data_IF_842285677740
#
_entry.id   IF_842285677740
#
_cell.length_a   1.000
_cell.length_b   1.000
_cell.length_c   1.000
_cell.angle_alpha   90.00
_cell.angle_beta   90.00
_cell.angle_gamma   90.00
#
_symmetry.space_group_name_H-M   'P 1'
#
loop_
_entity.id
_entity.type
_entity.pdbx_description
1 polymer ?
#
# COMPACT_ATOMS: atom_id res chain seq x y z
N UNK A 1 -20.79 3.89 9.11
CA UNK A 1 -21.36 2.58 7.95
C UNK A 1 -21.13 1.16 8.73
N UNK A 2 -21.66 0.40 8.46
CA UNK A 2 -21.32 -1.15 7.72
C UNK A 2 -20.36 -1.70 6.37
N UNK A 3 -19.44 -2.43 7.07
CA UNK A 3 -19.04 -2.81 5.58
C UNK A 3 -19.13 -4.20 5.28
N UNK A 4 -20.09 -3.75 4.26
CA UNK A 4 -20.86 -5.45 4.03
C UNK A 4 -20.41 -5.06 2.27
N UNK A 5 -21.05 -6.03 1.58
CA UNK A 5 -20.50 -6.18 0.02
C UNK A 5 -21.21 -4.85 -0.63
N UNK A 6 -22.39 -4.55 -0.67
CA UNK A 6 -22.61 -3.09 -1.27
C UNK A 6 -22.28 -1.87 -1.00
N UNK A 7 -21.70 -1.96 0.27
CA UNK A 7 -21.10 -0.81 1.47
C UNK A 7 -19.77 -0.62 0.21
N UNK A 8 -18.83 -2.00 0.39
CA UNK A 8 -17.59 -1.68 -0.63
C UNK A 8 -17.45 -1.24 -2.01
N UNK A 9 -17.98 -1.65 -2.43
CA UNK A 9 -18.70 -1.24 -4.11
C UNK A 9 -19.35 0.48 -3.99
N UNK A 10 -19.73 0.21 -3.31
CA UNK A 10 -20.24 2.14 -2.69
C UNK A 10 -18.77 3.10 -2.44
N UNK A 11 -18.28 2.41 -1.43
CA UNK A 11 -17.21 3.09 -1.17
C UNK A 11 -15.68 3.41 -2.48
N UNK A 12 -16.17 2.32 -2.82
CA UNK A 12 -14.66 2.37 -4.28
C UNK A 12 -15.13 3.04 -5.37
N UNK A 13 -16.74 3.01 -5.74
CA UNK A 13 -16.87 3.72 -6.68
C UNK A 13 -16.89 5.52 -6.43
N UNK A 14 -17.86 5.70 -5.04
CA UNK A 14 -18.04 7.12 -4.94
C UNK A 14 -16.72 7.67 -4.62
N UNK A 15 -15.72 7.48 -3.84
CA UNK A 15 -14.91 8.14 -3.88
C UNK A 15 -13.34 8.29 -5.06
N UNK A 16 -13.55 7.04 -5.37
CA UNK A 16 -12.23 6.57 -6.31
C UNK A 16 -12.74 6.84 -8.12
N UNK A 17 -13.53 6.29 -7.91
CA UNK A 17 -14.25 6.68 -9.85
C UNK A 17 -14.18 5.26 -10.25
N UNK A 18 -14.21 4.02 -9.56
CA UNK A 18 -13.86 2.98 -9.94
C UNK A 18 -15.45 2.54 -10.71
N UNK A 19 -14.97 2.24 -11.90
CA UNK A 19 -16.47 1.37 -12.35
C UNK A 19 -17.07 0.37 -12.04
N UNK A 20 -18.72 0.30 -11.41
CA UNK A 20 -19.01 -0.64 -11.06
C UNK A 20 -19.92 -1.33 -12.21
N UNK A 21 -19.50 -2.63 -12.46
CA UNK A 21 -20.13 -3.66 -13.23
C UNK A 21 -20.93 -4.58 -13.04
N UNK A 22 -22.10 -4.92 -13.02
CA UNK A 22 -23.29 -5.72 -12.89
C UNK A 22 -22.76 -7.03 -13.29
N UNK A 23 -23.13 -7.94 -12.82
CA UNK A 23 -22.75 -9.55 -12.75
C UNK A 23 -23.83 -10.15 -12.88
N UNK A 24 -24.48 -11.00 -13.94
CA UNK A 24 -25.48 -11.89 -12.90
C UNK A 24 -25.80 -13.12 -11.73
N UNK A 25 -24.13 -13.63 -11.63
CA UNK A 25 -23.82 -14.55 -10.62
C UNK A 25 -23.06 -13.85 -9.12
N UNK A 26 -22.27 -13.06 -9.98
CA UNK A 26 -21.04 -12.23 -9.08
C UNK A 26 -21.91 -11.13 -7.83
N UNK A 27 -22.85 -10.56 -8.73
CA UNK A 27 -23.62 -9.20 -8.44
C UNK A 27 -22.28 -8.24 -8.87
N UNK A 28 -22.88 -7.22 -8.05
CA UNK A 28 -22.07 -6.05 -8.35
C UNK A 28 -20.22 -5.90 -8.11
N UNK A 29 -19.57 -5.62 -9.37
CA UNK A 29 -17.73 -5.98 -9.62
C UNK A 29 -17.88 -4.56 -9.15
N UNK A 30 -16.68 -4.21 -9.17
CA UNK A 30 -15.75 -3.26 -9.03
C UNK A 30 -14.31 -3.01 -10.17
N UNK A 31 -14.19 -2.55 -11.54
CA UNK A 31 -13.45 -2.51 -12.17
C UNK A 31 -12.54 -1.82 -11.94
N UNK A 32 -11.34 -2.71 -12.00
CA UNK A 32 -9.35 -1.48 -11.68
C UNK A 32 -8.72 -2.08 -13.36
N UNK A 33 -7.90 -0.97 -13.06
CA UNK A 33 -6.31 -0.79 -14.09
C UNK A 33 -5.82 -2.54 -12.73
N UNK A 34 -4.60 -2.60 -13.53
CA UNK A 34 -4.21 -3.94 -13.25
C UNK A 34 -2.87 -3.51 -12.06
N UNK A 35 -2.92 -1.97 -12.41
CA UNK A 35 -1.80 -1.47 -10.84
C UNK A 35 -2.61 -1.18 -9.81
N UNK A 36 -4.16 -0.62 -10.32
CA UNK A 36 -5.03 -0.50 -9.00
C UNK A 36 -5.07 -1.64 -8.27
N UNK A 37 -5.25 -2.86 -8.79
CA UNK A 37 -5.89 -3.94 -8.24
C UNK A 37 -4.46 -4.71 -7.73
N UNK A 38 -3.35 -4.65 -7.98
CA UNK A 38 -2.28 -5.07 -7.43
C UNK A 38 -2.10 -4.13 -5.87
N UNK A 39 -2.24 -3.20 -6.17
CA UNK A 39 -1.99 -2.25 -4.72
C UNK A 39 -3.27 -2.36 -3.67
N UNK A 40 -4.51 -2.73 -4.37
CA UNK A 40 -5.67 -3.01 -3.85
C UNK A 40 -5.23 -4.55 -2.81
N UNK A 41 -5.10 -5.24 -3.85
CA UNK A 41 -4.37 -6.70 -3.46
C UNK A 41 -3.18 -6.62 -2.24
N UNK A 42 -2.20 -6.17 -2.55
CA UNK A 42 -1.36 -6.09 -1.77
C UNK A 42 -1.25 -5.57 -0.52
N UNK A 43 -2.03 -4.20 -0.42
CA UNK A 43 -2.52 -3.57 0.76
C UNK A 43 -3.62 -4.64 2.24
N UNK A 44 -4.61 -4.82 1.33
CA UNK A 44 -5.96 -5.52 1.37
C UNK A 44 -5.89 -7.08 1.82
N UNK A 45 -4.45 -7.80 1.55
CA UNK A 45 -4.61 -9.02 1.28
C UNK A 45 -5.50 -9.83 0.98
N UNK A 46 -6.45 -9.30 -0.16
CA UNK A 46 -7.62 -9.31 -0.90
C UNK A 46 -6.48 -10.25 -2.19
N UNK A 47 -7.11 -11.48 -2.21
CA UNK A 47 -6.28 -12.54 -3.39
C UNK A 47 -7.03 -12.78 -4.63
N UNK A 48 -6.37 -12.64 -5.45
CA UNK A 48 -6.54 -13.21 -7.25
C UNK A 48 -7.26 -14.43 -7.19
N UNK A 49 -8.32 -14.90 -7.86
CA UNK A 49 -8.71 -16.40 -7.92
C UNK A 49 -7.77 -17.30 -8.87
N UNK A 50 -6.90 -17.10 -8.63
CA UNK A 50 -5.75 -18.23 -9.38
C UNK A 50 -5.87 -19.60 -9.04
N UNK A 51 -6.47 -19.96 -7.46
CA UNK A 51 -6.66 -20.96 -6.57
C UNK A 51 -7.63 -20.82 -5.57
N UNK A 52 -9.02 -21.55 -5.75
CA UNK A 52 -10.48 -21.81 -5.01
C UNK A 52 -9.61 -21.80 -3.62
N UNK A 53 -8.75 -22.71 -3.01
CA UNK A 53 -7.97 -22.99 -1.76
C UNK A 53 -7.37 -21.44 -1.00
N UNK A 54 -6.69 -21.09 -1.55
CA UNK A 54 -5.73 -20.03 -1.41
C UNK A 54 -5.19 -19.00 -2.95
N UNK A 55 -6.61 -17.64 -2.71
CA UNK A 55 -6.56 -16.75 -3.60
C UNK A 55 -4.99 -16.40 -3.51
N UNK A 56 -3.58 -16.41 -5.02
CA UNK A 56 -2.87 -15.40 -4.00
C UNK A 56 -2.70 -14.08 -4.06
N UNK A 57 -2.41 -13.13 -3.36
CA UNK A 57 -1.67 -11.90 -2.71
C UNK A 57 -0.85 -11.46 -2.02
N UNK A 58 0.06 -10.31 -2.79
CA UNK A 58 1.32 -10.23 -2.24
C UNK A 58 1.34 -9.54 -1.12
N UNK A 59 0.07 -9.07 -0.23
CA UNK A 59 0.25 -8.86 1.16
C UNK A 59 1.02 -9.71 2.21
N UNK A 60 2.27 -8.35 2.48
CA UNK A 60 3.07 -9.58 3.56
C UNK A 60 4.70 -9.53 2.96
N UNK A 61 4.67 -9.42 1.83
CA UNK A 61 5.59 -10.03 0.38
C UNK A 61 6.45 -8.84 0.60
N UNK A 62 6.02 -7.36 0.70
CA UNK A 62 6.97 -6.14 0.07
C UNK A 62 7.60 -5.70 1.30
N UNK A 63 7.42 -6.25 2.71
CA UNK A 63 8.37 -5.76 3.42
C UNK A 63 9.66 -5.62 3.32
N UNK A 64 10.55 -4.68 3.79
CA UNK A 64 11.62 -4.40 3.62
C UNK A 64 12.61 -4.80 4.80
N UNK A 65 11.78 -4.27 6.26
CA UNK A 65 12.97 -3.77 7.53
C UNK A 65 11.67 -4.08 8.62
N UNK A 66 11.77 -4.49 9.33
CA UNK A 66 10.89 -4.55 10.81
C UNK A 66 11.04 -3.19 11.64
N UNK A 67 12.20 -2.68 11.63
CA UNK A 67 11.88 -1.24 12.94
C UNK A 67 12.40 0.10 11.79
N UNK A 68 12.43 0.71 12.28
CA UNK A 68 12.95 2.24 11.68
C UNK A 68 14.37 2.35 12.33
N UNK A 69 15.12 3.07 11.50
CA UNK A 69 17.00 2.80 11.74
C UNK A 69 17.62 1.99 12.02
N UNK A 70 17.02 0.19 12.12
CA UNK A 70 17.44 -0.56 12.07
C UNK A 70 18.34 -1.47 10.90
N UNK A 71 17.69 -0.93 9.60
CA UNK A 71 18.64 -1.66 8.71
C UNK A 71 18.39 -3.17 8.44
N UNK A 72 17.75 -3.83 9.51
CA UNK A 72 17.92 -5.02 9.21
C UNK A 72 17.33 -5.64 8.29
N UNK A 73 17.19 -6.15 7.15
CA UNK A 73 15.84 -6.47 6.21
C UNK A 73 15.39 -7.91 7.05
N UNK A 74 14.07 -8.09 6.32
CA UNK A 74 13.62 -9.04 6.73
C UNK A 74 13.11 -9.72 5.35
N UNK A 75 12.83 -10.87 5.09
CA UNK A 75 12.89 -12.00 3.97
C UNK A 75 10.99 -10.44 3.23
N UNK A 76 11.40 -10.54 2.49
CA UNK A 76 10.18 -9.70 1.57
C UNK A 76 11.00 -9.13 0.48
N UNK A 77 10.79 -7.87 0.02
CA UNK A 77 11.33 -7.44 -1.12
C UNK A 77 12.86 -7.68 -1.49
N UNK A 78 13.27 -7.95 0.00
CA UNK A 78 15.08 -8.28 -0.47
C UNK A 78 14.85 -9.11 0.42
N UNK A 79 15.35 -10.46 0.12
CA UNK A 79 16.19 -11.41 0.74
C UNK A 79 17.26 -10.89 2.16
N UNK A 80 17.69 -12.15 3.31
CA UNK A 80 18.60 -11.83 4.09
C UNK A 80 19.47 -11.54 3.71
N UNK A 81 20.13 -11.89 2.70
CA UNK A 81 21.72 -12.07 1.83
C UNK A 81 21.29 -10.32 1.04
N UNK A 82 20.69 -9.47 0.91
CA UNK A 82 20.42 -8.17 0.23
C UNK A 82 19.86 -8.83 -1.16
N UNK A 83 19.68 -9.63 -1.83
CA UNK A 83 19.48 -9.87 -3.25
C UNK A 83 17.62 -9.69 -2.97
N UNK A 84 17.02 -8.66 -4.39
CA UNK A 84 16.34 -8.77 -5.05
C UNK A 84 15.01 -9.93 -4.68
N UNK A 85 13.95 -9.84 -4.36
CA UNK A 85 13.39 -11.74 -3.77
C UNK A 85 11.85 -11.13 -4.11
N UNK A 86 11.02 -10.58 -3.61
CA UNK A 86 9.21 -10.16 -3.90
C UNK A 86 8.93 -8.99 -4.26
N UNK A 87 10.27 -8.40 -5.12
CA UNK A 87 9.79 -7.27 -6.02
C UNK A 87 7.99 -7.61 -6.73
N UNK A 88 7.43 -6.26 -7.01
CA UNK A 88 6.38 -5.91 -8.13
C UNK A 88 7.09 -6.65 -9.20
N UNK A 89 8.55 -6.57 -9.75
CA UNK A 89 8.51 -7.17 -10.73
C UNK A 89 8.86 -8.96 -11.06
N UNK A 90 9.20 -9.33 -10.31
CA UNK A 90 9.89 -10.78 -9.84
C UNK A 90 7.95 -11.38 -9.54
N UNK A 91 7.30 -10.72 -8.67
CA UNK A 91 6.22 -11.40 -8.57
C UNK A 91 5.21 -11.15 -9.93
N UNK A 92 5.46 -10.45 -10.76
CA UNK A 92 4.81 -9.84 -12.01
C UNK A 92 5.23 -10.62 -13.15
N UNK A 93 6.74 -11.48 -13.27
CA UNK A 93 7.19 -12.59 -13.72
C UNK A 93 6.98 -13.58 -13.40
N UNK A 94 6.33 -14.20 -12.28
CA UNK A 94 5.81 -15.82 -11.27
C UNK A 94 4.17 -15.71 -12.04
N UNK A 95 3.91 -14.78 -11.63
CA UNK A 95 1.95 -14.32 -11.69
C UNK A 95 1.96 -12.99 -13.27
N UNK A 96 1.94 -13.51 -14.40
CA UNK A 96 2.03 -12.31 -15.28
C UNK A 96 0.59 -11.97 -15.54
N UNK A 97 -0.84 -12.50 -15.13
CA UNK A 97 -1.89 -11.88 -15.01
C UNK A 97 -2.03 -11.02 -13.54
N UNK A 98 -0.86 -10.46 -13.75
CA UNK A 98 -0.74 -8.92 -12.32
C UNK A 98 -0.64 -7.93 -12.68
N UNK A 99 -0.47 -8.38 -13.87
CA UNK A 99 0.23 -6.56 -15.15
C UNK A 99 -0.92 -6.64 -16.67
N UNK A 100 -1.37 -7.83 -16.81
CA UNK A 100 -2.75 -7.65 -18.19
C UNK A 100 -3.73 -7.24 -17.80
N UNK A 101 -4.84 -7.28 -18.65
CA UNK A 101 -6.23 -7.43 -18.88
C UNK A 101 -6.64 -6.24 -17.50
N UNK A 102 -8.37 -5.99 -17.59
CA UNK A 102 -8.96 -5.41 -16.53
C UNK A 102 -9.23 -6.25 -15.33
N UNK A 103 -9.15 -5.93 -13.93
CA UNK A 103 -9.05 -6.75 -12.95
C UNK A 103 -10.73 -6.35 -12.30
N UNK A 104 -11.13 -6.93 -11.60
CA UNK A 104 -12.84 -6.79 -10.91
C UNK A 104 -12.31 -7.25 -9.71
N UNK A 105 -13.27 -6.00 -8.54
CA UNK A 105 -13.03 -6.94 -6.92
C UNK A 105 -14.41 -7.63 -7.02
N UNK A 106 -14.54 -8.57 -6.37
CA UNK A 106 -15.66 -9.37 -5.92
C UNK A 106 -15.62 -9.85 -4.30
N UNK A 107 -16.83 -8.53 -3.39
CA UNK A 107 -17.09 -8.82 -2.57
C UNK A 107 -18.07 -10.04 -2.40
N UNK A 108 -17.45 -10.79 -1.73
CA UNK A 108 -17.76 -12.08 -0.85
C UNK A 108 -18.00 -11.95 0.49
N UNK A 109 -19.24 -12.17 0.79
CA UNK A 109 -19.78 -12.26 2.42
C UNK A 109 -19.80 -13.91 2.52
N UNK A 110 -19.09 -14.32 3.94
CA UNK A 110 -19.11 -15.64 4.37
C UNK A 110 -18.95 -15.74 5.86
N UNK A 111 -19.68 -16.66 6.30
CA UNK A 111 -19.75 -17.43 7.52
C UNK A 111 -18.78 -17.86 8.01
N UNK A 112 -18.09 -19.00 7.32
CA UNK A 112 -16.73 -20.01 7.62
C UNK A 112 -16.23 -20.58 6.02
N UNK A 113 -15.15 -20.84 6.61
CA UNK A 113 -13.81 -21.31 5.18
C UNK A 113 -13.87 -21.79 4.64
N UNK A 114 -14.88 -23.03 4.85
CA UNK A 114 -16.05 -24.31 4.27
C UNK A 114 -16.55 -23.50 2.94
N UNK A 115 -17.29 -22.67 4.01
CA UNK A 115 -18.74 -22.13 2.36
C UNK A 115 -17.56 -21.52 1.83
N UNK A 116 -16.52 -20.11 2.36
CA UNK A 116 -15.56 -19.76 1.24
C UNK A 116 -15.50 -20.60 -0.05
N UNK A 117 -14.37 -21.59 0.46
CA UNK A 117 -14.31 -22.38 -0.77
C UNK A 117 -15.14 -22.83 -1.54
N UNK A 118 -16.25 -23.17 -1.08
CA UNK A 118 -17.48 -24.25 -1.98
C UNK A 118 -17.54 -22.94 -2.79
N UNK A 119 -18.04 -21.47 -2.27
CA UNK A 119 -18.69 -20.48 -3.41
C UNK A 119 -17.87 -19.87 -4.51
N UNK A 120 -16.09 -19.81 -3.81
CA UNK A 120 -14.78 -19.72 -4.83
C UNK A 120 -15.15 -20.73 -5.89
N UNK A 121 -15.30 -22.11 -5.74
CA UNK A 121 -15.54 -23.25 -7.03
C UNK A 121 -16.74 -22.57 -7.98
N UNK A 122 -17.74 -22.52 -6.99
CA UNK A 122 -18.59 -21.72 -7.96
C UNK A 122 -18.60 -20.97 -9.05
N UNK A 123 -18.05 -19.91 -8.30
CA UNK A 123 -17.70 -18.95 -9.00
C UNK A 123 -16.59 -19.13 -10.37
N UNK A 124 -15.37 -20.07 -9.79
CA UNK A 124 -14.22 -19.90 -10.54
C UNK A 124 -14.89 -21.20 -11.61
N UNK A 125 -16.03 -21.98 -11.57
CA UNK A 125 -16.62 -22.73 -12.49
C UNK A 125 -17.49 -21.50 -13.60
N UNK A 126 -18.57 -20.55 -13.06
CA UNK A 126 -19.19 -19.77 -13.90
C UNK A 126 -18.37 -18.57 -14.88
N UNK A 127 -17.28 -18.54 -14.13
CA UNK A 127 -16.04 -17.34 -14.57
C UNK A 127 -15.60 -17.95 -16.27
N UNK A 128 -15.31 -19.32 -15.65
CA UNK A 128 -14.44 -20.00 -17.23
C UNK A 128 -15.91 -20.29 -17.86
N UNK A 129 -16.74 -20.61 -17.82
CA UNK A 129 -17.98 -20.80 -18.48
C UNK A 129 -18.47 -19.80 -19.40
N UNK A 130 -18.62 -18.57 -18.36
CA UNK A 130 -18.79 -17.16 -19.30
C UNK A 130 -17.15 -16.89 -20.27
N UNK A 131 -16.56 -17.59 -20.75
CA UNK A 131 -15.03 -17.25 -21.42
C UNK A 131 -14.22 -16.08 -20.70
N UNK A 132 -14.35 -16.02 -19.00
CA UNK A 132 -13.29 -15.08 -18.38
C UNK A 132 -12.29 -15.89 -17.74
N UNK A 133 -11.14 -15.32 -17.46
CA UNK A 133 -10.13 -15.59 -16.34
C UNK A 133 -10.48 -15.71 -15.50
N UNK A 134 -10.40 -16.72 -14.67
CA UNK A 134 -10.35 -16.38 -12.81
C UNK A 134 -9.73 -15.86 -12.21
N UNK A 135 -8.42 -15.53 -12.94
CA UNK A 135 -7.51 -14.52 -12.37
C UNK A 135 -7.61 -13.26 -12.42
N UNK A 136 -8.60 -12.61 -13.66
CA UNK A 136 -8.47 -11.10 -13.37
C UNK A 136 -9.41 -11.04 -11.99
N UNK A 137 -9.79 -11.74 -11.10
CA UNK A 137 -10.78 -11.73 -10.38
C UNK A 137 -10.60 -11.74 -8.94
N UNK A 138 -10.33 -10.18 -8.44
CA UNK A 138 -9.80 -10.11 -6.38
C UNK A 138 -10.82 -10.38 -5.94
N UNK A 139 -10.91 -11.76 -4.80
CA UNK A 139 -12.13 -11.99 -3.54
C UNK A 139 -12.05 -10.87 -2.85
N UNK A 140 -12.42 -10.20 -2.59
CA UNK A 140 -12.44 -8.89 -1.33
C UNK A 140 -13.65 -9.80 -0.47
N UNK A 141 -12.64 -10.54 1.07
CA UNK A 141 -13.41 -11.39 1.57
C UNK A 141 -13.98 -10.96 3.03
N UNK A 142 -15.38 -10.92 2.73
CA UNK A 142 -16.08 -10.02 4.56
C UNK A 142 -16.86 -10.85 5.02
N UNK A 143 -16.32 -11.47 6.46
CA UNK A 143 -16.33 -12.55 6.89
C UNK A 143 -17.27 -12.01 8.20
N UNK A 144 -18.79 -12.63 8.17
CA UNK A 144 -19.42 -12.15 8.71
C UNK A 144 -19.49 -12.13 9.99
N UNK A 145 -18.65 -13.71 10.53
CA UNK A 145 -19.01 -14.00 12.09
C UNK A 145 -17.53 -13.17 12.34
N UNK A 146 -16.87 -12.95 12.37
CA UNK A 146 -15.91 -11.26 12.93
C UNK A 146 -16.86 -10.18 12.85
N UNK A 147 -16.26 -9.61 14.07
CA UNK A 147 -17.24 -8.30 14.45
C UNK A 147 -16.08 -7.23 13.95
N UNK A 148 -16.51 -6.49 13.20
CA UNK A 148 -16.16 -5.38 12.28
C UNK A 148 -15.68 -6.15 10.68
N UNK A 149 -15.84 -7.50 10.77
CA UNK A 149 -15.65 -7.94 9.33
C UNK A 149 -14.81 -8.39 8.59
N UNK A 150 -13.58 -8.30 9.66
CA UNK A 150 -12.08 -8.04 9.45
C UNK A 150 -11.65 -7.50 8.29
N UNK A 151 -12.23 -5.81 7.92
CA UNK A 151 -12.35 -5.04 6.92
C UNK A 151 -11.32 -4.02 7.34
N UNK A 152 -9.88 -3.91 8.60
CA UNK A 152 -9.12 -3.66 8.59
C UNK A 152 -8.41 -2.93 7.48
N UNK A 153 -8.22 -4.43 6.56
CA UNK A 153 -7.27 -3.73 5.80
C UNK A 153 -7.92 -2.92 4.74
N UNK A 154 -8.95 -2.91 4.04
CA UNK A 154 -9.65 -2.34 3.36
C UNK A 154 -9.83 -0.85 3.37
N UNK A 155 -10.01 -0.83 5.12
CA UNK A 155 -9.90 0.57 5.56
C UNK A 155 -8.81 1.20 5.19
N UNK A 156 -7.53 0.81 5.29
CA UNK A 156 -6.24 0.81 5.02
C UNK A 156 -5.97 1.39 3.77
N UNK A 157 -6.37 0.83 2.63
CA UNK A 157 -6.49 1.08 1.18
C UNK A 157 -7.26 1.84 1.05
N UNK A 158 -8.48 2.26 1.89
CA UNK A 158 -9.13 3.43 1.59
C UNK A 158 -8.73 4.81 2.31
N UNK A 159 -7.66 4.91 3.24
CA UNK A 159 -6.75 5.99 3.56
C UNK A 159 -5.57 6.29 2.97
N UNK A 160 -5.23 5.09 2.32
CA UNK A 160 -3.83 5.08 1.74
C UNK A 160 -4.56 5.65 0.17
N UNK A 161 -5.56 5.43 -0.64
CA UNK A 161 -6.15 5.80 -1.82
C UNK A 161 -6.42 7.40 -1.92
N UNK A 162 -6.90 7.80 -0.47
CA UNK A 162 -7.38 9.03 -0.08
C UNK A 162 -6.52 9.90 -0.38
N UNK A 163 -4.76 9.73 0.52
CA UNK A 163 -4.32 10.69 0.93
C UNK A 163 -3.40 10.50 -0.65
N UNK A 164 -2.82 9.42 -1.29
CA UNK A 164 -2.29 9.50 -2.40
C UNK A 164 -2.64 10.28 -3.68
N UNK A 165 -4.20 10.60 -3.54
CA UNK A 165 -4.47 11.83 -4.16
C UNK A 165 -4.17 12.80 -4.10
N UNK A 166 -4.00 12.87 -2.55
CA UNK A 166 -3.66 14.49 -2.13
C UNK A 166 -2.23 14.62 -2.40
N UNK A 167 -1.12 13.66 -2.98
CA UNK A 167 0.08 14.31 -3.29
C UNK A 167 0.95 13.55 -2.07
N UNK A 168 0.53 12.61 -1.21
CA UNK A 168 1.23 11.77 -0.38
C UNK A 168 2.12 10.69 -0.28
N UNK A 169 2.99 10.58 0.16
CA UNK A 169 3.30 9.05 -0.11
C UNK A 169 2.87 8.02 1.02
N UNK A 170 2.15 6.93 1.41
CA UNK A 170 1.41 5.90 2.20
C UNK A 170 2.34 4.80 2.34
N UNK A 171 2.36 4.37 3.09
CA UNK A 171 2.71 2.85 3.95
C UNK A 171 2.10 2.64 4.73
N UNK A 172 1.39 1.14 4.59
CA UNK A 172 0.24 -0.15 5.84
C UNK A 172 1.50 -0.91 6.05
N UNK A 173 2.80 -1.49 6.19
CA UNK A 173 3.53 -1.87 6.85
C UNK A 173 4.34 -1.03 6.88
N UNK A 174 4.57 -0.43 7.88
CA UNK A 174 5.13 0.74 8.75
C UNK A 174 6.56 0.00 9.08
N UNK A 175 7.45 -0.14 8.84
CA UNK A 175 8.94 -0.04 9.77
C UNK A 175 8.91 1.38 10.94
N UNK A 176 9.10 1.08 12.28
CA UNK A 176 8.51 1.76 13.13
C UNK A 176 9.64 1.40 14.36
N UNK A 177 9.41 2.45 15.93
CA UNK A 177 10.29 2.29 16.48
C UNK A 177 9.91 1.18 17.07
N UNK A 178 11.13 0.36 17.77
CA UNK A 178 10.93 -0.57 19.04
C UNK A 178 10.29 0.10 20.08
N UNK A 179 8.97 -0.32 20.98
CA UNK A 179 8.08 -0.98 22.00
C UNK A 179 7.30 0.85 21.37
N UNK A 180 7.19 0.88 20.09
CA UNK A 180 6.07 1.97 19.77
C UNK A 180 4.62 1.51 19.51
N UNK A 181 4.72 0.07 19.30
CA UNK A 181 3.64 -0.50 18.25
C UNK A 181 3.96 -0.26 16.73
N UNK A 182 2.96 -1.39 16.04
CA UNK A 182 3.33 -0.79 14.68
C UNK A 182 1.61 -0.21 13.99
N UNK A 183 2.18 1.18 13.38
CA UNK A 183 0.81 1.61 13.08
C UNK A 183 0.47 0.85 11.96
N UNK A 184 -0.97 1.27 11.30
CA UNK A 184 -1.69 0.52 10.91
C UNK A 184 -1.30 1.37 9.32
N UNK A 185 -1.40 2.71 9.48
CA UNK A 185 -1.50 3.50 8.19
C UNK A 185 -0.47 4.85 8.70
N UNK A 186 0.45 5.28 7.48
CA UNK A 186 1.26 6.40 7.33
C UNK A 186 1.25 7.10 6.03
N UNK A 187 0.97 8.34 6.50
CA UNK A 187 1.16 9.42 5.05
C UNK A 187 2.24 10.17 5.41
N UNK A 188 2.75 10.41 4.44
CA UNK A 188 3.97 11.61 4.04
C UNK A 188 3.80 12.54 3.16
N UNK A 189 3.80 13.83 3.07
CA UNK A 189 3.56 14.75 2.68
C UNK A 189 5.39 14.99 2.12
N UNK A 190 6.10 14.50 0.96
CA UNK A 190 7.66 15.12 0.91
C UNK A 190 7.49 15.70 -0.61
N UNK A 191 7.75 17.17 -0.40
CA UNK A 191 7.77 18.01 -1.26
C UNK A 191 8.85 18.14 -2.13
N UNK A 192 9.82 17.97 -1.36
CA UNK A 192 11.25 17.44 -2.66
C UNK A 192 11.02 16.36 -3.22
N UNK A 193 10.89 14.93 -2.58
CA UNK A 193 11.16 13.85 -3.21
C UNK A 193 9.82 13.56 -3.98
N UNK A 194 8.73 14.55 -3.90
CA UNK A 194 7.61 14.30 -4.61
C UNK A 194 7.61 15.38 -6.07
N UNK A 195 8.74 16.07 -5.96
CA UNK A 195 8.70 16.95 -6.84
C UNK A 195 9.91 16.47 -7.83
N UNK A 196 10.94 15.42 -7.17
CA UNK A 196 11.78 14.73 -7.89
C UNK A 196 11.34 13.72 -8.75
N UNK A 197 10.27 12.98 -8.36
CA UNK A 197 9.19 12.07 -8.98
C UNK A 197 8.27 12.56 -10.03
N UNK A 198 8.08 13.44 -9.48
CA UNK A 198 6.78 13.96 -10.72
C UNK A 198 7.89 14.78 -11.94
N UNK A 199 9.14 14.83 -11.79
CA UNK A 199 9.48 15.01 -12.83
C UNK A 199 9.95 14.34 -13.82
N UNK A 200 10.20 13.14 -13.16
CA UNK A 200 10.32 11.83 -13.71
C UNK A 200 9.47 10.86 -14.91
N UNK A 201 8.54 10.73 -13.32
CA UNK A 201 7.34 10.07 -13.91
C UNK A 201 6.08 10.72 -13.72
N UNK A 202 5.82 11.72 -13.66
CA UNK A 202 4.69 12.65 -13.56
C UNK A 202 3.18 12.66 -12.43
N UNK A 203 3.29 11.69 -11.25
CA UNK A 203 3.20 11.85 -10.41
C UNK A 203 3.59 12.20 -9.07
N UNK A 204 3.26 13.00 -7.91
CA UNK A 204 3.47 13.70 -6.91
C UNK A 204 2.79 12.57 -5.57
N UNK A 205 1.98 11.41 -5.54
CA UNK A 205 2.03 10.95 -4.10
C UNK A 205 1.44 9.17 -5.10
N UNK A 206 1.60 8.36 -4.11
CA UNK A 206 1.76 7.17 -3.96
C UNK A 206 2.06 6.31 -2.93
N UNK A 207 1.59 4.30 -3.19
CA UNK A 207 1.92 3.97 -1.90
C UNK A 207 3.27 3.81 -1.99
N UNK A 208 4.02 3.51 -1.35
CA UNK A 208 5.39 2.91 -1.32
C UNK A 208 5.67 1.51 -1.87
N UNK A 209 5.02 0.98 -2.20
CA UNK A 209 4.77 -0.73 -3.04
C UNK A 209 4.49 0.31 -4.41
N UNK A 210 3.68 0.96 -5.00
CA UNK A 210 3.44 1.76 -5.96
C UNK A 210 4.65 2.41 -6.73
N UNK A 211 5.99 2.64 -5.53
CA UNK A 211 7.09 3.35 -5.94
C UNK A 211 7.72 2.01 -6.16
N UNK A 212 7.88 0.87 -6.04
CA UNK A 212 8.73 -0.45 -5.97
C UNK A 212 7.95 -1.32 -7.78
N UNK A 213 6.99 -0.41 -7.96
CA UNK A 213 5.84 -1.20 -9.45
C UNK A 213 5.77 -0.85 -10.54
N UNK A 214 6.88 0.35 -10.57
CA UNK A 214 7.17 1.50 -11.71
C UNK A 214 7.43 0.52 -12.93
N UNK A 215 8.51 -0.26 -13.17
CA UNK A 215 8.67 -1.19 -14.23
C UNK A 215 7.85 -2.15 -14.74
N UNK A 216 7.13 -2.74 -13.40
CA UNK A 216 6.05 -3.78 -14.00
C UNK A 216 5.19 -3.62 -14.13
N UNK A 217 4.53 -2.45 -13.90
CA UNK A 217 3.27 -1.84 -14.63
C UNK A 217 2.90 -0.69 -15.34
N UNK A 218 4.28 0.11 -15.64
CA UNK A 218 4.33 1.25 -16.09
C UNK A 218 4.18 2.67 -14.93
N UNK A 219 4.35 3.63 -16.17
CA UNK A 219 3.69 4.82 -15.34
C UNK A 219 2.45 4.83 -15.28
N UNK A 220 2.19 5.29 -14.02
CA UNK A 220 0.90 5.31 -13.80
C UNK A 220 0.31 7.08 -13.23
N UNK A 221 -0.67 7.24 -13.73
CA UNK A 221 -1.34 8.23 -13.33
C UNK A 221 -1.57 9.06 -11.55
N UNK A 222 -1.64 9.09 -11.15
CA UNK A 222 -1.87 9.68 -9.60
C UNK A 222 -2.47 11.02 -9.50
N UNK A 223 -3.06 11.53 -8.84
CA UNK A 223 -3.59 12.65 -8.48
C UNK A 223 -2.94 13.94 -8.47
N UNK A 224 -3.33 14.74 -8.90
CA UNK A 224 -2.86 16.50 -9.40
C UNK A 224 -2.40 17.29 -8.20
N UNK A 225 -2.70 16.59 -6.51
CA UNK A 225 -2.46 17.82 -5.40
C UNK A 225 -1.34 17.30 -5.31
N UNK A 226 -0.47 18.77 -4.68
CA UNK A 226 0.94 18.68 -4.51
C UNK A 226 0.57 19.56 -2.94
N UNK A 227 0.63 18.94 -1.98
CA UNK A 227 0.90 19.61 -0.62
C UNK A 227 2.16 20.48 -0.45
N UNK A 228 2.60 21.87 -0.62
CA UNK A 228 3.86 22.45 -0.17
C UNK A 228 4.62 21.94 1.11
N UNK A 229 4.05 21.41 2.09
CA UNK A 229 4.58 21.22 3.26
C UNK A 229 4.88 19.99 3.53
N UNK A 230 6.23 20.02 4.39
CA UNK A 230 6.82 18.66 4.65
C UNK A 230 6.02 18.12 6.15
N UNK A 231 5.09 17.07 5.98
CA UNK A 231 4.28 16.16 6.98
C UNK A 231 4.10 14.80 6.85
N UNK A 232 4.31 14.49 8.49
CA UNK A 232 4.10 13.01 8.48
C UNK A 232 3.22 12.53 9.63
N UNK A 233 1.93 11.74 8.72
CA UNK A 233 0.51 11.67 9.38
C UNK A 233 0.94 9.94 10.02
N UNK A 234 -0.03 9.42 11.03
CA UNK A 234 -0.13 8.60 11.32
C UNK A 234 -1.69 8.19 11.44
N UNK A 235 -2.14 6.85 10.89
CA UNK A 235 -3.42 6.54 11.85
C UNK A 235 -3.21 4.92 12.12
N UNK A 236 -4.45 4.79 12.79
CA UNK A 236 -4.78 3.20 13.38
C UNK A 236 -6.40 3.20 13.34
N UNK A 237 -6.61 1.84 12.16
CA UNK A 237 -7.57 1.55 11.53
C UNK A 237 -8.61 0.30 12.76
N UNK A 238 -9.83 0.51 12.91
CA UNK A 238 -10.64 -0.39 13.75
C UNK A 238 -11.77 -0.32 12.61
N UNK A 239 -12.20 -1.51 12.87
CA UNK A 239 -13.66 -2.12 12.19
C UNK A 239 -14.47 -2.51 12.87
N UNK A 240 -14.14 -3.10 14.38
CA UNK A 240 -14.28 -3.51 14.88
C UNK A 240 -15.04 -2.93 16.57
N UNK A 241 -14.31 -2.25 17.05
CA UNK A 241 -14.05 -0.80 18.14
C UNK A 241 -14.13 0.28 17.49
N UNK A 242 -14.19 0.89 18.85
CA UNK A 242 -14.18 2.52 18.45
C UNK A 242 -13.00 2.94 19.38
N UNK A 243 -11.76 1.81 19.99
CA UNK A 243 -10.94 2.21 20.25
C UNK A 243 -9.48 2.15 20.47
N UNK A 244 -9.40 3.20 19.03
CA UNK A 244 -7.59 3.72 18.15
C UNK A 244 -7.05 4.32 19.17
N UNK A 245 -7.51 4.94 20.05
CA UNK A 245 -7.10 6.20 20.77
C UNK A 245 -5.30 5.63 21.75
N UNK A 246 -5.99 5.02 22.26
CA UNK A 246 -4.19 4.57 22.96
C UNK A 246 -3.37 4.11 22.30
N UNK A 247 -3.49 3.61 21.48
CA UNK A 247 -2.22 3.36 20.07
C UNK A 247 -1.85 4.67 19.32
N UNK A 248 -2.59 4.95 19.45
CA UNK A 248 -2.66 7.13 18.71
C UNK A 248 -1.79 7.77 19.24
N UNK A 249 -1.92 7.23 20.66
CA UNK A 249 -0.99 8.15 21.83
C UNK A 249 0.17 7.98 21.70
N UNK A 250 0.76 6.28 21.96
CA UNK A 250 1.88 6.00 21.79
C UNK A 250 2.43 6.34 19.95
N UNK A 251 2.20 6.37 19.35
CA UNK A 251 2.29 7.01 17.97
C UNK A 251 3.08 8.17 18.09
N UNK A 252 2.18 8.91 19.02
CA UNK A 252 2.13 10.51 18.87
C UNK A 252 3.40 11.12 20.19
N UNK A 253 3.63 9.95 21.08
CA UNK A 253 4.24 10.15 22.09
C UNK A 253 6.08 10.04 21.78
N UNK A 254 6.08 9.47 20.38
CA UNK A 254 7.33 9.31 19.53
C UNK A 254 7.87 10.93 19.01
N UNK A 255 6.94 11.89 19.00
CA UNK A 255 7.19 12.94 18.48
C UNK A 255 7.65 13.56 17.04
N UNK A 256 7.29 12.38 16.13
CA UNK A 256 7.66 12.25 15.06
C UNK A 256 6.30 12.66 13.59
N UNK A 257 5.01 12.77 14.55
CA UNK A 257 4.18 12.86 13.33
C UNK A 257 3.23 14.05 13.94
N UNK A 258 2.79 14.81 12.78
CA UNK A 258 2.29 16.45 12.61
C UNK A 258 0.49 15.83 13.07
N UNK A 259 0.00 14.99 12.21
CA UNK A 259 -1.08 14.73 12.81
C UNK A 259 -1.78 13.11 12.83
N UNK A 260 -2.58 12.81 13.49
CA UNK A 260 -2.94 11.14 13.50
C UNK A 260 -4.30 11.04 13.01
N UNK A 261 -4.98 9.95 12.75
CA UNK A 261 -6.30 10.13 12.64
C UNK A 261 -6.67 8.72 12.94
N UNK A 262 -7.83 8.62 13.70
CA UNK A 262 -8.32 7.28 14.03
C UNK A 262 -9.11 6.94 12.45
N UNK A 263 -8.91 5.95 11.87
CA UNK A 263 -9.77 5.56 10.70
C UNK A 263 -11.06 4.31 10.95
N UNK A 264 -12.12 4.85 11.38
CA UNK A 264 -12.92 4.30 11.93
C UNK A 264 -14.55 4.54 11.24
N UNK A 265 -14.80 3.50 10.46
CA UNK A 265 -15.65 3.77 9.09
C UNK A 265 -17.19 4.32 9.58
N UNK A 266 -17.68 4.11 11.02
CA UNK A 266 -18.73 4.51 11.80
C UNK A 266 -19.05 4.98 13.02
N UNK A 267 -17.71 5.90 13.40
CA UNK A 267 -17.71 7.31 14.62
C UNK A 267 -17.92 8.21 13.45
N UNK A 268 -19.04 8.71 14.60
CA UNK A 268 -19.29 10.18 14.16
C UNK A 268 -18.62 11.48 14.82
N UNK A 269 -17.68 11.68 15.14
CA UNK A 269 -16.71 12.50 15.71
C UNK A 269 -15.46 12.21 16.24
N UNK A 270 -14.24 13.34 16.23
CA UNK A 270 -13.03 12.64 16.19
C UNK A 270 -12.87 12.83 17.55
N UNK A 271 -11.93 12.49 18.09
CA UNK A 271 -11.02 12.51 19.72
C UNK A 271 -10.59 14.04 19.62
N UNK A 272 -10.16 14.35 20.53
CA UNK A 272 -9.44 16.00 20.90
C UNK A 272 -8.34 15.74 20.00
N UNK A 273 -7.32 14.57 20.20
CA UNK A 273 -5.70 14.78 20.20
C UNK A 273 -5.83 13.90 18.61
N UNK A 274 -6.70 13.31 18.16
CA UNK A 274 -7.00 12.78 16.57
C UNK A 274 -7.92 12.94 15.77
N UNK A 275 -7.10 13.14 14.61
CA UNK A 275 -8.85 13.43 13.76
C UNK A 275 -9.48 12.18 13.60
N UNK A 276 -10.30 12.00 12.58
CA UNK A 276 -11.11 10.89 12.28
C UNK A 276 -11.15 11.13 10.46
N UNK A 277 -10.98 9.64 9.78
CA UNK A 277 -11.82 9.20 8.75
C UNK A 277 -12.93 8.37 9.04
N UNK A 278 -13.75 8.61 8.41
CA UNK A 278 -15.31 7.88 8.87
C UNK A 278 -16.08 7.81 7.50
N UNK A 279 -16.40 6.85 7.47
CA UNK A 279 -18.09 6.67 6.02
C UNK A 279 -18.86 7.32 6.20
N UNK A 280 -19.98 8.09 5.20
CA UNK A 280 -21.21 8.49 5.84
C UNK A 280 -21.62 7.33 5.31
N UNK A 281 -23.34 7.53 5.28
CA UNK A 281 -23.99 5.99 4.61
C UNK A 281 -24.05 5.98 3.13
N UNK A 282 -23.54 7.23 2.74
CA UNK A 282 -23.49 7.13 1.29
C UNK A 282 -22.32 6.49 1.02
N UNK A 283 -21.35 6.11 1.44
CA UNK A 283 -20.24 5.47 1.61
C UNK A 283 -19.09 6.57 0.95
N UNK A 284 -19.22 8.27 1.77
CA UNK A 284 -18.41 8.95 1.27
C UNK A 284 -17.51 9.38 2.34
N UNK A 285 -16.01 9.04 2.26
CA UNK A 285 -14.97 9.25 2.94
C UNK A 285 -15.35 10.76 3.76
N UNK A 286 -15.39 11.16 5.18
CA UNK A 286 -15.73 12.29 5.88
C UNK A 286 -14.17 12.12 6.78
N UNK A 287 -13.45 13.52 6.81
CA UNK A 287 -12.37 13.82 7.56
C UNK A 287 -12.74 15.01 8.22
N UNK A 288 -12.21 14.49 9.35
CA UNK A 288 -12.33 15.51 10.99
C UNK A 288 -10.71 15.69 11.06
N UNK A 289 -10.26 16.92 11.21
CA UNK A 289 -9.23 17.03 11.88
C UNK A 289 -9.57 17.01 13.49
N UNK A 290 -7.74 17.16 14.31
CA UNK A 290 -8.28 16.93 15.44
C UNK A 290 -8.01 18.32 16.21
N UNK A 291 -8.53 18.46 17.16
CA UNK A 291 -9.23 19.67 17.88
C UNK A 291 -7.44 20.22 18.51
N UNK A 292 -6.64 19.74 19.19
CA UNK A 292 -5.51 19.82 19.74
C UNK A 292 -4.16 19.47 18.57
N UNK A 293 -3.65 19.83 18.24
CA UNK A 293 -2.19 19.86 17.03
C UNK A 293 -1.46 18.99 18.14
N UNK A 294 -0.98 17.77 17.21
CA UNK A 294 0.41 16.86 17.60
C UNK A 294 1.46 17.39 18.17
N UNK A 295 1.99 17.46 19.08
CA UNK A 295 3.43 18.25 19.86
C UNK A 295 4.88 17.15 18.52
N UNK A 296 5.17 17.97 17.84
CA UNK A 296 6.52 17.02 17.12
C UNK A 296 7.42 17.83 17.77
N UNK A 297 8.53 16.60 18.25
CA UNK A 297 9.81 16.88 18.64
C UNK A 297 10.43 17.29 17.51
N UNK A 298 11.26 18.67 17.07
CA UNK A 298 11.70 18.73 15.41
C UNK A 298 13.15 17.95 15.31
N UNK A 299 14.14 17.79 16.24
CA UNK A 299 15.26 16.81 16.12
C UNK A 299 14.80 15.25 15.77
N UNK A 300 13.82 14.87 16.47
CA UNK A 300 13.44 13.35 16.44
C UNK A 300 12.88 13.09 14.67
N UNK A 301 12.14 14.32 14.57
CA UNK A 301 11.34 14.08 13.45
C UNK A 301 11.99 13.65 12.37
N UNK A 302 13.24 15.34 12.14
CA UNK A 302 14.41 15.52 11.00
C UNK A 302 14.94 14.13 10.94
N UNK A 303 15.55 13.30 11.83
CA UNK A 303 16.11 12.39 11.71
C UNK A 303 15.23 11.04 11.45
N UNK A 304 13.43 10.99 11.88
CA UNK A 304 13.02 9.94 10.66
C UNK A 304 12.67 9.81 10.09
N UNK A 305 12.30 11.49 9.41
CA UNK A 305 12.48 11.98 7.95
C UNK A 305 13.54 11.88 6.98
N UNK A 306 14.98 11.75 7.59
CA UNK A 306 15.98 11.47 7.05
C UNK A 306 16.12 9.53 6.85
N UNK A 307 15.65 8.72 7.56
CA UNK A 307 15.49 7.24 7.26
C UNK A 307 14.51 7.19 6.56
N UNK A 308 13.32 8.18 6.85
CA UNK A 308 12.54 8.10 5.82
C UNK A 308 13.05 7.98 4.25
N UNK A 309 13.72 9.41 4.03
CA UNK A 309 13.90 9.04 2.67
C UNK A 309 15.08 8.13 2.01
N UNK A 310 15.55 7.58 2.90
CA UNK A 310 16.77 6.14 2.62
C UNK A 310 15.96 5.09 2.17
N UNK A 311 14.33 4.65 3.20
CA UNK A 311 13.79 3.67 2.93
C UNK A 311 13.02 3.68 1.83
N UNK A 312 12.63 5.11 0.98
CA UNK A 312 12.36 5.25 -0.18
C UNK A 312 13.00 4.56 -1.06
N UNK A 313 14.67 5.15 -1.16
CA UNK A 313 15.13 4.50 -2.00
C UNK A 313 15.53 3.18 -2.28
N UNK A 314 14.75 2.47 -1.04
CA UNK A 314 14.95 0.56 -1.68
C UNK A 314 13.61 0.09 -1.53
N UNK A 315 12.64 1.21 -1.75
CA UNK A 315 11.43 0.72 -2.96
C UNK A 315 11.70 1.18 -4.34
N UNK A 316 12.24 1.62 -4.73
CA UNK A 316 12.46 2.80 -5.93
C UNK A 316 13.99 1.40 -6.48
N UNK A 317 14.88 1.30 -5.93
CA UNK A 317 15.73 -0.13 -6.15
C UNK A 317 15.00 -1.26 -6.55
N UNK A 318 14.13 -1.47 -5.97
CA UNK A 318 13.20 -2.81 -6.18
C UNK A 318 12.71 -3.31 -7.72
N UNK A 319 12.61 -1.82 -7.89
CA UNK A 319 11.96 -2.04 -9.84
C UNK A 319 13.49 -2.29 -10.69
N UNK A 320 15.07 -2.83 -10.02
CA UNK A 320 15.66 -3.75 -10.67
C UNK A 320 16.05 -4.89 -10.60
N UNK A 321 16.32 -5.57 -11.78
CA UNK A 321 17.04 -6.93 -11.17
C UNK A 321 17.94 -7.15 -10.32
N UNK A 322 18.65 -8.55 -9.96
CA UNK A 322 19.77 -8.48 -9.18
C UNK A 322 20.96 -8.31 -10.00
N UNK A 323 21.08 -8.78 -11.15
CA UNK A 323 21.94 -8.51 -11.78
C UNK A 323 22.20 -6.90 -12.43
N UNK A 324 20.94 -6.07 -12.38
CA UNK A 324 21.24 -4.20 -12.72
C UNK A 324 21.74 -3.75 -11.61
N UNK A 325 20.90 -4.46 -10.49
CA UNK A 325 21.55 -3.70 -8.82
C UNK A 325 22.71 -4.60 -8.87
N UNK A 326 23.57 -5.10 -8.93
CA UNK A 326 25.15 -5.86 -8.54
C UNK A 326 25.65 -4.43 -10.32
N UNK A 327 25.40 -4.60 -11.32
CA UNK A 327 26.08 -3.55 -12.31
C UNK A 327 26.17 -2.12 -11.62
N UNK A 328 24.60 -2.01 -11.05
CA UNK A 328 25.01 -0.63 -10.48
C UNK A 328 25.93 0.12 -9.65
N UNK A 329 25.76 -1.30 -8.53
CA UNK A 329 26.71 -1.33 -7.79
C UNK A 329 28.14 -1.09 -7.98
N UNK A 330 28.69 -2.06 -9.04
CA UNK A 330 29.90 -2.15 -9.24
C UNK A 330 30.95 -1.06 -10.13
N UNK A 331 29.34 -0.34 -11.08
CA UNK A 331 30.27 1.06 -11.49
C UNK A 331 30.08 2.00 -10.59
N UNK A 332 29.45 2.14 -9.28
CA UNK A 332 30.19 3.25 -8.12
C UNK A 332 31.23 2.84 -7.27
N UNK A 333 30.44 1.60 -6.87
CA UNK A 333 31.93 0.84 -6.15
C UNK A 333 33.46 0.50 -6.03
N UNK A 334 33.67 0.19 -7.71
CA UNK A 334 34.62 -0.43 -7.94
C UNK A 334 34.56 -1.87 -7.92
N UNK A 335 33.57 -2.48 -7.55
CA UNK A 335 33.74 -4.30 -6.95
C UNK A 335 32.57 -4.77 -8.06
N UNK A 336 32.54 -6.07 -7.68
CA UNK A 336 31.43 -6.70 -8.44
C UNK A 336 30.49 -7.55 -7.93
N UNK A 337 30.88 -7.67 -6.15
CA UNK A 337 30.17 -8.57 -4.98
C UNK A 337 29.99 -7.39 -4.09
N UNK A 338 29.05 -7.70 -3.17
CA UNK A 338 28.67 -6.57 -1.51
C UNK A 338 28.53 -7.81 -0.93
N UNK A 339 29.32 -7.50 0.18
CA UNK A 339 27.94 -7.24 1.71
C UNK A 339 26.85 -7.05 1.96
N UNK A 340 26.07 -7.38 2.71
CA UNK A 340 24.58 -6.52 3.20
C UNK A 340 24.94 -5.40 3.84
N UNK A 341 26.45 -4.93 4.99
CA UNK A 341 26.85 -3.59 5.17
C UNK A 341 26.93 -2.55 4.16
N UNK A 342 28.33 -3.42 2.71
CA UNK A 342 28.22 -2.56 1.62
C UNK A 342 26.71 -2.46 0.81
N UNK A 343 25.85 -3.23 0.70
CA UNK A 343 24.48 -2.84 -0.07
C UNK A 343 24.03 -1.49 1.07
N UNK A 344 23.58 -1.70 2.13
CA UNK A 344 22.87 -0.40 2.77
C UNK A 344 23.90 0.71 2.63
N UNK A 345 25.08 0.94 2.65
CA UNK A 345 25.83 1.98 2.51
C UNK A 345 25.89 2.42 1.17
N UNK A 346 25.82 1.82 0.37
CA UNK A 346 25.97 1.86 -1.04
C UNK A 346 24.27 2.82 -0.99
N UNK A 347 23.45 2.18 -0.62
CA UNK A 347 21.80 2.53 -1.48
C UNK A 347 21.37 3.78 -0.28
N UNK A 348 22.26 4.04 1.09
CA UNK A 348 21.74 4.84 1.35
C UNK A 348 22.72 6.07 1.19
N UNK A 349 23.95 6.14 0.62
CA UNK A 349 24.16 7.20 -0.10
C UNK A 349 24.12 7.87 -1.39
N UNK A 350 22.76 7.32 -2.04
CA UNK A 350 22.68 7.33 -3.11
C UNK A 350 21.87 8.61 -3.10
N UNK A 351 21.74 9.42 -4.44
CA UNK A 351 20.59 10.92 -4.38
C UNK A 351 19.66 10.19 -5.27
N UNK A 352 18.13 10.19 -5.17
CA UNK A 352 17.18 9.79 -5.42
C UNK A 352 17.20 9.67 -6.96
N UNK A 353 17.74 11.02 -7.27
CA UNK A 353 17.61 11.16 -9.13
C UNK A 353 18.34 9.96 -9.87
N UNK A 354 19.68 10.00 -9.02
CA UNK A 354 20.53 9.11 -9.36
C UNK A 354 19.81 7.40 -9.46
N UNK A 355 18.86 7.10 -8.76
CA UNK A 355 18.43 6.28 -8.67
C UNK A 355 16.92 6.36 -10.05
N UNK A 356 16.66 7.00 -9.94
CA UNK A 356 15.61 7.47 -11.20
C UNK A 356 16.16 7.67 -12.72
N UNK A 357 17.23 8.33 -12.75
CA UNK A 357 18.02 7.99 -13.67
C UNK A 357 18.67 6.59 -14.49
N UNK A 358 18.74 6.01 -13.79
CA UNK A 358 19.25 4.45 -13.75
C UNK A 358 17.71 3.59 -13.93
N UNK A 359 16.45 3.99 -13.54
CA UNK A 359 15.47 3.23 -13.63
C UNK A 359 15.12 3.26 -15.50
N UNK A 360 14.79 4.76 -15.71
CA UNK A 360 14.28 5.63 -16.95
C UNK A 360 14.75 4.91 -17.96
N UNK A 361 15.69 4.47 -17.84
CA UNK A 361 16.67 3.49 -18.85
C UNK A 361 15.98 2.14 -19.35
N UNK A 362 15.20 1.34 -18.38
CA UNK A 362 14.47 0.56 -18.45
C UNK A 362 13.01 0.56 -18.94
N UNK A 363 12.63 1.65 -18.44
CA UNK A 363 11.39 2.02 -18.45
C UNK A 363 11.00 2.47 -19.58
N UNK A 364 11.80 3.24 -20.37
CA UNK A 364 11.40 3.89 -22.09
C UNK A 364 12.41 3.05 -22.77
N UNK A 365 13.12 1.66 -22.81
CA UNK A 365 13.69 1.25 -23.92
C UNK A 365 12.38 -0.20 -23.91
N UNK A 366 11.67 -0.12 -23.66
CA UNK A 366 10.48 -1.04 -24.08
C UNK A 366 9.65 -0.60 -25.23
#
# INVERSE_FOLDING_TARGET
>A
MRLNKESVTKVLQKNFGFAKVPDPELGDLIKMSPFDAFIYSAITGHGYLDNTRQPYTSNGLMQIFNQANAYNFVTGMFDRDGNLFHTPLYEAKSHSYLVSGDKFIVPVEYDTNANLQERLVEMEEYITNTGRDPKDFIICRIKLTTTGFAMEPFMEYVASKYFNKKGYFTETQIPFYYSGGTPDFAAYSLPDIGGIVKKYFHFNGSSFIGLASIRAFGLHKNGSGQENITEAIVGEVKTASLEALDQIKKYLDKGVFNRAYEIIPNKKSPETIAGLIALDDSGEIKIYEAKTPAKVVPEKQVEYLAWLQNYIKYFLIANLTNEELDEFYGQRAGKRTRTIPELLEFINALHIENILDKLTKYIHGK
#
